data_IF_656791721288
#
_entry.id   IF_656791721288
#
_cell.length_a   1.000
_cell.length_b   1.000
_cell.length_c   1.000
_cell.angle_alpha   90.00
_cell.angle_beta   90.00
_cell.angle_gamma   90.00
#
_symmetry.space_group_name_H-M   'P 1'
#
loop_
_entity.id
_entity.type
_entity.pdbx_description
1 polymer ?
#
# COMPACT_ATOMS: atom_id res chain seq x y z
N UNK A 1 -11.40 -30.01 -2.53
CA UNK A 1 -11.78 -29.79 -4.55
C UNK A 1 -11.21 -28.27 -3.48
N UNK A 2 -10.00 -27.64 -4.29
CA UNK A 2 -9.62 -26.86 -4.16
C UNK A 2 -10.85 -25.49 -4.97
N UNK A 3 -10.50 -25.01 -4.64
CA UNK A 3 -12.53 -23.70 -5.54
C UNK A 3 -11.83 -22.84 -6.04
N UNK A 4 -10.83 -22.94 -7.23
CA UNK A 4 -10.10 -21.83 -7.70
C UNK A 4 -11.18 -21.14 -8.46
N UNK A 5 -10.77 -19.69 -7.63
CA UNK A 5 -11.14 -18.70 -8.33
C UNK A 5 -11.35 -18.41 -9.44
N UNK A 6 -13.10 -18.83 -9.82
CA UNK A 6 -13.29 -18.89 -11.61
C UNK A 6 -13.62 -17.18 -12.10
N UNK A 7 -12.75 -17.06 -13.28
CA UNK A 7 -12.63 -16.05 -13.73
C UNK A 7 -14.40 -15.32 -13.89
N UNK A 8 -14.05 -14.05 -13.39
CA UNK A 8 -15.74 -14.13 -12.49
C UNK A 8 -15.03 -12.30 -12.89
N UNK A 9 -16.76 -11.17 -12.27
CA UNK A 9 -16.30 -9.82 -12.46
C UNK A 9 -15.43 -9.45 -11.01
N UNK A 10 -14.55 -8.59 -11.28
CA UNK A 10 -13.60 -8.34 -10.24
C UNK A 10 -13.46 -6.71 -10.61
N UNK A 11 -13.98 -6.38 -9.02
CA UNK A 11 -14.03 -4.46 -8.98
C UNK A 11 -12.43 -4.04 -8.28
N UNK A 12 -12.03 -2.78 -9.02
CA UNK A 12 -11.30 -2.02 -8.72
C UNK A 12 -11.60 -0.56 -8.24
N UNK A 13 -11.48 -0.35 -7.59
CA UNK A 13 -11.64 0.77 -6.38
C UNK A 13 -10.56 1.64 -6.13
N UNK A 14 -10.26 2.96 -7.70
CA UNK A 14 -9.09 3.89 -7.63
C UNK A 14 -10.00 5.22 -7.41
N UNK A 15 -8.59 6.54 -7.60
CA UNK A 15 -8.74 7.80 -7.81
C UNK A 15 -9.59 7.96 -9.00
N UNK A 16 -10.41 8.86 -9.00
CA UNK A 16 -10.65 9.43 -10.48
C UNK A 16 -9.82 9.87 -11.42
N UNK A 17 -9.05 10.53 -10.75
CA UNK A 17 -7.49 11.13 -11.43
C UNK A 17 -6.60 10.04 -12.30
N UNK A 18 -6.64 8.85 -11.68
CA UNK A 18 -6.04 7.99 -12.35
C UNK A 18 -6.57 7.00 -13.73
N UNK A 19 -8.10 7.31 -13.02
CA UNK A 19 -9.15 7.23 -14.15
C UNK A 19 -9.26 7.19 -15.86
N UNK A 20 -9.02 8.69 -15.66
CA UNK A 20 -8.99 9.80 -16.58
C UNK A 20 -7.82 9.45 -17.59
N UNK A 21 -6.83 8.80 -17.17
CA UNK A 21 -5.41 8.69 -17.67
C UNK A 21 -5.83 7.22 -18.69
N UNK A 22 -6.05 6.86 -18.20
CA UNK A 22 -6.74 4.62 -19.25
C UNK A 22 -7.59 5.26 -20.19
N UNK A 23 -8.39 6.85 -20.83
CA UNK A 23 -9.01 7.21 -21.27
C UNK A 23 -8.61 7.88 -22.38
N UNK A 24 -7.61 8.36 -22.35
CA UNK A 24 -7.09 9.50 -23.44
C UNK A 24 -6.14 9.33 -24.54
N UNK A 25 -6.03 8.52 -25.33
CA UNK A 25 -4.89 8.79 -26.41
C UNK A 25 -4.11 7.81 -26.61
N UNK A 26 -3.79 7.26 -27.92
CA UNK A 26 -2.47 5.88 -28.34
C UNK A 26 -1.45 6.17 -28.04
N UNK A 27 -0.37 5.08 -28.35
CA UNK A 27 -0.61 3.81 -27.37
C UNK A 27 0.77 3.98 -26.78
N UNK A 28 0.62 4.86 -25.73
CA UNK A 28 2.29 4.85 -24.55
C UNK A 28 1.41 3.86 -23.44
N UNK A 29 2.30 3.06 -23.37
CA UNK A 29 2.41 1.55 -22.27
C UNK A 29 1.39 1.83 -21.13
N UNK A 30 0.08 1.92 -21.63
CA UNK A 30 -0.89 1.65 -20.46
C UNK A 30 -0.97 0.21 -20.29
N UNK A 31 -1.36 -0.04 -19.12
CA UNK A 31 -0.92 -1.49 -18.56
C UNK A 31 -2.84 -1.47 -19.23
N UNK A 32 -2.48 -1.66 -20.39
CA UNK A 32 -3.54 -3.12 -20.98
C UNK A 32 -3.00 -4.11 -20.51
N UNK A 33 -3.90 -5.04 -19.82
CA UNK A 33 -3.92 -6.23 -19.19
C UNK A 33 -4.25 -7.04 -20.97
N UNK A 34 -3.05 -7.15 -21.66
CA UNK A 34 -3.01 -7.25 -22.79
C UNK A 34 -2.52 -8.48 -22.70
N UNK A 35 -4.16 -9.28 -22.73
CA UNK A 35 -4.34 -10.97 -23.35
C UNK A 35 -3.27 -11.47 -24.04
N UNK A 36 -1.74 -12.14 -23.32
CA UNK A 36 -0.74 -13.24 -23.99
C UNK A 36 -2.14 -14.63 -23.71
N UNK A 37 -2.77 -14.80 -24.50
CA UNK A 37 -2.97 -16.22 -25.24
C UNK A 37 -4.70 -16.13 -25.86
N UNK A 38 -4.84 -16.84 -26.73
CA UNK A 38 -5.82 -16.89 -27.83
C UNK A 38 -7.04 -18.04 -26.72
N UNK A 39 -7.27 -17.66 -25.61
CA UNK A 39 -8.67 -18.32 -24.87
C UNK A 39 -9.11 -16.84 -24.21
N UNK A 40 -10.11 -16.75 -24.50
CA UNK A 40 -11.68 -15.74 -23.31
C UNK A 40 -11.06 -16.70 -22.30
N UNK A 41 -11.53 -16.13 -21.06
CA UNK A 41 -12.37 -14.89 -20.88
C UNK A 41 -12.16 -13.74 -19.92
N UNK A 42 -13.00 -12.85 -20.40
CA UNK A 42 -13.03 -11.59 -19.15
C UNK A 42 -12.66 -11.41 -18.04
N UNK A 43 -11.68 -10.50 -17.83
CA UNK A 43 -11.22 -9.33 -16.86
C UNK A 43 -12.04 -8.38 -17.06
N UNK A 44 -13.17 -7.71 -16.77
CA UNK A 44 -13.87 -6.81 -16.74
C UNK A 44 -13.00 -6.08 -15.02
N UNK A 45 -12.40 -5.04 -15.43
CA UNK A 45 -11.76 -4.12 -14.57
C UNK A 45 -13.44 -3.04 -14.59
N UNK A 46 -14.01 -3.40 -13.93
CA UNK A 46 -14.97 -2.09 -14.19
C UNK A 46 -14.85 -0.48 -13.19
N UNK A 47 -14.28 -0.13 -14.30
CA UNK A 47 -13.96 1.31 -13.37
C UNK A 47 -14.91 1.75 -13.01
N UNK A 48 -14.77 3.19 -12.27
CA UNK A 48 -15.79 4.14 -11.62
C UNK A 48 -17.06 4.49 -12.55
N UNK A 49 -17.62 3.28 -12.84
CA UNK A 49 -19.31 3.76 -13.45
C UNK A 49 -20.63 4.03 -12.11
N UNK A 50 -20.98 4.95 -12.06
CA UNK A 50 -22.45 5.12 -11.80
C UNK A 50 -23.32 4.39 -12.35
N UNK A 51 -22.87 2.92 -12.59
CA UNK A 51 -23.86 1.72 -12.99
C UNK A 51 -23.51 1.00 -11.70
N UNK A 52 -24.36 0.75 -10.47
CA UNK A 52 -24.50 -0.04 -9.42
C UNK A 52 -24.53 -1.14 -10.39
N UNK A 53 -23.36 -1.95 -10.38
CA UNK A 53 -23.04 -3.28 -10.32
C UNK A 53 -24.48 -4.46 -9.56
N UNK A 54 -25.40 -4.64 -10.31
CA UNK A 54 -26.70 -5.13 -9.12
C UNK A 54 -26.18 -6.40 -9.41
N UNK A 55 -25.12 -7.05 -9.21
CA UNK A 55 -24.71 -8.44 -8.77
C UNK A 55 -23.30 -8.09 -7.91
N UNK A 56 -23.10 -9.07 -6.81
CA UNK A 56 -21.85 -9.71 -6.34
C UNK A 56 -20.39 -9.84 -7.04
N UNK A 57 -19.77 -9.48 -6.91
CA UNK A 57 -18.23 -9.79 -7.74
C UNK A 57 -17.51 -11.15 -7.00
N UNK A 58 -16.24 -11.34 -7.67
CA UNK A 58 -15.14 -12.53 -6.87
C UNK A 58 -14.47 -11.78 -6.08
N UNK A 59 -13.81 -10.94 -6.79
CA UNK A 59 -12.79 -10.09 -6.00
C UNK A 59 -13.42 -8.63 -5.72
N UNK A 60 -12.83 -7.43 -4.77
CA UNK A 60 -12.12 -6.01 -4.14
C UNK A 60 -11.12 -6.37 -4.52
N UNK A 61 -10.47 -5.29 -5.03
CA UNK A 61 -8.79 -4.79 -4.66
C UNK A 61 -9.08 -2.96 -4.52
N UNK A 62 -8.93 -2.64 -3.29
CA UNK A 62 -9.06 -1.20 -2.67
C UNK A 62 -7.26 -0.68 -3.39
N UNK A 63 -7.15 0.64 -3.84
CA UNK A 63 -6.34 0.98 -4.31
C UNK A 63 -6.62 2.56 -4.21
N UNK A 64 -6.83 3.03 -3.14
CA UNK A 64 -7.62 4.75 -3.03
C UNK A 64 -6.19 5.06 -1.67
N UNK A 65 -5.76 6.21 -1.84
CA UNK A 65 -5.45 6.44 -0.25
C UNK A 65 -6.01 6.79 0.81
N UNK A 66 -5.28 6.74 1.87
CA UNK A 66 -5.88 6.23 3.27
C UNK A 66 -7.37 7.20 3.47
N UNK A 67 -7.22 8.32 3.11
CA UNK A 67 -8.40 9.65 3.05
C UNK A 67 -9.84 8.95 2.40
N UNK A 68 -9.53 8.44 1.83
CA UNK A 68 -10.55 7.84 0.61
C UNK A 68 -11.14 6.49 1.01
N UNK A 69 -10.50 5.75 2.44
CA UNK A 69 -10.79 4.72 2.55
C UNK A 69 -12.21 4.39 2.68
N UNK A 70 -12.64 4.85 4.21
CA UNK A 70 -14.14 5.12 4.40
C UNK A 70 -15.24 5.05 3.74
N UNK A 71 -14.91 5.92 2.17
CA UNK A 71 -15.90 6.09 0.95
C UNK A 71 -16.05 4.69 0.34
N UNK A 72 -14.44 4.22 0.46
CA UNK A 72 -14.60 2.92 -0.49
C UNK A 72 -14.94 1.35 0.06
N UNK A 73 -15.00 1.78 1.74
CA UNK A 73 -15.11 0.97 2.24
C UNK A 73 -17.04 0.82 2.03
N UNK A 74 -17.84 2.11 2.40
CA UNK A 74 -18.86 2.09 1.98
C UNK A 74 -19.22 1.94 0.41
N UNK A 75 -18.69 1.97 -0.35
CA UNK A 75 -19.20 1.85 -1.93
C UNK A 75 -18.88 0.48 -2.50
N UNK A 76 -18.61 -0.58 -1.45
CA UNK A 76 -18.66 -2.09 -1.30
C UNK A 76 -19.85 -2.47 -1.47
N UNK A 77 -20.65 -1.91 -0.24
CA UNK A 77 -22.20 -2.74 -0.28
C UNK A 77 -22.79 -2.99 -1.33
N UNK A 78 -23.54 -3.90 -1.65
CA UNK A 78 -24.30 -4.63 -2.40
C UNK A 78 -23.56 -5.65 -3.58
N UNK A 79 -21.56 -5.26 -3.59
CA UNK A 79 -20.67 -5.91 -4.36
C UNK A 79 -19.88 -7.06 -3.51
N UNK A 80 -20.03 -7.00 -1.97
CA UNK A 80 -19.41 -8.25 -1.62
C UNK A 80 -20.55 -9.26 -1.00
N UNK A 81 -20.19 -10.16 -1.37
CA UNK A 81 -21.46 -11.61 -1.13
C UNK A 81 -20.37 -12.32 -0.22
N UNK A 82 -21.24 -13.57 0.14
CA UNK A 82 -20.56 -14.44 1.14
C UNK A 82 -19.04 -15.15 0.63
N UNK A 83 -18.71 -14.95 -0.71
CA UNK A 83 -17.66 -15.43 -1.27
C UNK A 83 -16.99 -14.68 -2.05
N UNK A 84 -16.85 -13.04 -1.37
CA UNK A 84 -16.57 -12.19 -2.32
C UNK A 84 -14.99 -12.28 -1.70
N UNK A 85 -13.68 -11.97 -1.90
CA UNK A 85 -12.47 -12.06 -1.89
C UNK A 85 -12.51 -10.64 -1.86
N UNK A 86 -11.34 -10.28 -0.71
CA UNK A 86 -10.85 -8.75 -0.77
C UNK A 86 -9.75 -8.45 -0.78
N UNK A 87 -8.98 -7.20 -1.03
CA UNK A 87 -7.63 -6.99 -0.88
C UNK A 87 -7.34 -5.58 -0.87
N UNK A 88 -6.87 -5.14 0.38
CA UNK A 88 -6.26 -3.40 0.30
C UNK A 88 -4.96 -3.48 -0.12
N UNK A 89 -4.64 -2.83 -1.44
CA UNK A 89 -2.95 -2.07 -1.80
C UNK A 89 -2.77 -1.21 -1.02
N UNK A 90 -3.12 -0.36 0.14
CA UNK A 90 -2.96 1.01 0.70
C UNK A 90 -1.71 0.59 1.47
N UNK A 91 -0.96 1.81 1.62
CA UNK A 91 -0.05 1.71 2.55
C UNK A 91 -0.62 1.74 3.76
N UNK A 92 0.66 1.28 5.13
CA UNK A 92 -0.18 0.98 6.62
C UNK A 92 0.06 -0.15 6.83
N UNK A 93 -0.76 -0.16 7.81
CA UNK A 93 -1.23 -1.91 8.66
C UNK A 93 -2.60 -1.93 9.21
N UNK A 94 -3.57 -0.72 9.12
CA UNK A 94 -4.71 -0.53 9.48
C UNK A 94 -5.58 -0.71 8.34
N UNK A 95 -5.71 -0.84 7.18
CA UNK A 95 -6.70 -0.29 6.11
C UNK A 95 -7.79 -1.90 6.21
N UNK A 96 -7.02 -3.34 6.47
CA UNK A 96 -7.97 -4.42 6.69
C UNK A 96 -8.59 -4.57 7.90
N UNK A 97 -8.23 -4.05 9.25
CA UNK A 97 -8.44 -3.69 10.28
C UNK A 97 -10.40 -2.98 9.86
N UNK A 98 -10.04 -1.88 9.28
CA UNK A 98 -11.17 -1.65 8.91
C UNK A 98 -12.50 -1.99 8.13
N UNK A 99 -11.75 -2.72 6.71
CA UNK A 99 -12.44 -3.63 6.02
C UNK A 99 -12.94 -4.50 7.20
N UNK A 100 -12.49 -4.94 7.75
CA UNK A 100 -12.90 -6.49 8.34
C UNK A 100 -13.75 -6.13 9.46
N UNK A 101 -13.95 -4.74 9.85
CA UNK A 101 -14.80 -4.16 10.93
C UNK A 101 -16.05 -4.39 9.99
N UNK A 102 -16.26 -4.18 9.24
CA UNK A 102 -17.60 -4.09 8.13
C UNK A 102 -18.24 -5.80 6.94
N UNK A 103 -16.64 -6.28 6.89
CA UNK A 103 -16.89 -7.55 5.72
C UNK A 103 -16.69 -8.46 6.53
N UNK A 104 -15.65 -8.80 7.81
CA UNK A 104 -15.27 -9.58 8.36
C UNK A 104 -13.69 -9.74 7.77
N UNK A 105 -12.97 -10.74 8.32
CA UNK A 105 -11.79 -11.32 8.07
C UNK A 105 -11.64 -12.37 7.27
N UNK A 106 -12.84 -13.41 7.10
CA UNK A 106 -13.12 -14.60 6.36
C UNK A 106 -12.77 -14.71 4.74
N UNK A 107 -12.82 -13.68 4.07
CA UNK A 107 -12.20 -13.35 2.73
C UNK A 107 -11.74 -12.51 2.51
N UNK A 108 -10.75 -11.80 3.72
CA UNK A 108 -9.85 -10.48 3.57
C UNK A 108 -7.93 -11.10 3.66
N UNK A 109 -7.70 -10.62 2.50
CA UNK A 109 -6.09 -10.71 2.35
C UNK A 109 -5.36 -9.80 2.93
N UNK A 110 -4.57 -9.97 3.68
CA UNK A 110 -3.41 -9.03 4.22
C UNK A 110 -2.62 -8.71 2.77
N UNK A 111 -2.38 -7.49 2.54
CA UNK A 111 -1.44 -7.35 1.44
C UNK A 111 -0.31 -5.64 1.37
N UNK A 112 0.58 -6.34 0.51
CA UNK A 112 1.67 -4.64 0.21
C UNK A 112 1.60 -4.61 -1.24
N UNK A 113 2.34 -3.94 -1.36
CA UNK A 113 2.84 -3.56 -2.45
C UNK A 113 4.80 -2.96 -2.51
N UNK A 114 5.54 -3.67 -3.00
CA UNK A 114 6.57 -2.95 -2.66
C UNK A 114 7.86 -3.01 -3.82
N UNK A 115 9.21 -2.40 -4.02
CA UNK A 115 9.84 -2.86 -5.18
C UNK A 115 9.64 -1.48 -5.99
N UNK A 116 8.39 -0.72 -6.39
CA UNK A 116 8.21 0.15 -7.21
C UNK A 116 9.05 1.54 -7.02
N UNK A 117 9.01 2.26 -8.27
CA UNK A 117 9.94 3.29 -8.49
C UNK A 117 8.93 4.44 -8.53
N UNK A 118 8.26 4.40 -8.94
CA UNK A 118 7.28 5.26 -9.50
C UNK A 118 6.96 6.53 -9.37
N UNK A 119 6.81 7.18 -10.17
CA UNK A 119 6.35 8.98 -9.90
C UNK A 119 5.50 9.15 -10.69
N UNK A 120 4.70 10.17 -9.94
CA UNK A 120 3.47 10.56 -10.92
C UNK A 120 3.46 11.82 -11.15
N UNK A 121 4.07 12.63 -11.97
CA UNK A 121 4.38 14.21 -11.92
C UNK A 121 3.61 14.61 -13.32
N UNK A 122 2.96 15.88 -13.24
CA UNK A 122 2.72 16.39 -14.40
C UNK A 122 1.61 15.51 -14.97
N UNK A 123 0.61 14.56 -14.41
CA UNK A 123 -0.02 13.79 -15.28
C UNK A 123 1.12 12.96 -16.02
N UNK A 124 1.47 12.14 -15.62
CA UNK A 124 2.56 11.01 -16.37
C UNK A 124 3.17 10.52 -15.31
N UNK A 125 2.73 8.98 -15.74
CA UNK A 125 3.09 7.91 -14.45
C UNK A 125 4.65 7.03 -14.97
N UNK A 126 5.55 7.31 -14.49
CA UNK A 126 7.04 6.62 -14.97
C UNK A 126 7.29 5.73 -14.22
N UNK A 127 8.06 4.66 -14.19
CA UNK A 127 8.80 3.69 -13.37
C UNK A 127 9.46 3.00 -13.99
N UNK A 128 10.68 1.93 -13.47
CA UNK A 128 11.49 1.61 -14.31
C UNK A 128 11.33 0.48 -13.68
N UNK A 129 10.40 -0.07 -12.17
CA UNK A 129 10.20 -1.61 -11.57
C UNK A 129 8.77 -0.65 -11.39
N UNK A 130 8.22 -1.86 -11.94
CA UNK A 130 6.82 -2.10 -10.88
C UNK A 130 6.30 -2.59 -9.87
N UNK A 131 7.46 -3.32 -9.70
CA UNK A 131 6.96 -3.66 -8.10
C UNK A 131 6.12 -4.70 -8.19
N UNK A 132 5.74 -5.05 -7.04
CA UNK A 132 5.22 -6.80 -6.58
C UNK A 132 4.44 -6.45 -5.87
N UNK A 133 3.30 -7.56 -5.48
CA UNK A 133 2.39 -7.36 -4.56
C UNK A 133 2.74 -8.52 -3.54
N UNK A 134 2.89 -8.32 -2.48
CA UNK A 134 3.10 -9.25 -1.28
C UNK A 134 1.71 -9.77 -0.71
N UNK A 135 1.19 -10.67 -0.44
CA UNK A 135 0.26 -11.36 0.12
C UNK A 135 0.58 -12.49 0.98
N UNK A 136 -0.95 -12.68 2.25
CA UNK A 136 -0.59 -13.76 3.11
C UNK A 136 -2.06 -13.68 3.99
N UNK A 137 -2.29 -14.53 4.64
CA UNK A 137 -3.46 -15.02 5.27
C UNK A 137 -3.08 -14.03 6.68
N UNK A 138 -4.53 -13.48 7.14
CA UNK A 138 -5.01 -12.83 8.85
C UNK A 138 -5.37 -14.83 9.53
N UNK A 139 -5.00 -14.49 10.45
CA UNK A 139 -5.72 -15.54 10.88
C UNK A 139 -6.94 -16.39 11.13
N UNK A 140 -7.86 -15.53 11.05
CA UNK A 140 -9.09 -15.56 10.34
C UNK A 140 -9.49 -15.48 8.60
N UNK A 141 -8.43 -15.53 8.25
CA UNK A 141 -8.61 -15.76 6.54
C UNK A 141 -8.54 -17.43 6.13
N UNK A 142 -9.51 -17.60 5.27
CA UNK A 142 -10.29 -18.81 4.81
C UNK A 142 -8.84 -19.85 3.92
N UNK A 143 -9.09 -21.20 4.28
CA UNK A 143 -8.05 -21.35 3.65
C UNK A 143 -8.48 -21.59 1.82
N UNK A 144 -7.61 -21.65 1.36
CA UNK A 144 -7.48 -21.48 -0.29
C UNK A 144 -7.95 -19.88 -0.41
N UNK A 145 -8.26 -18.76 0.08
CA UNK A 145 -8.63 -17.51 -0.65
C UNK A 145 -7.25 -16.50 -0.61
N UNK A 146 -6.06 -16.80 -0.33
CA UNK A 146 -5.05 -16.59 -0.59
C UNK A 146 -3.90 -17.05 -1.73
N UNK A 147 -4.09 -18.19 -2.04
CA UNK A 147 -4.00 -19.04 -3.40
C UNK A 147 -4.78 -18.48 -4.26
N UNK A 148 -6.05 -18.50 -4.38
CA UNK A 148 -6.99 -17.84 -5.46
C UNK A 148 -7.00 -16.48 -5.71
N UNK A 149 -6.31 -15.67 -4.44
CA UNK A 149 -5.69 -14.18 -5.09
C UNK A 149 -4.40 -14.59 -5.92
N UNK A 150 -3.68 -15.15 -5.39
CA UNK A 150 -2.73 -15.50 -5.80
C UNK A 150 -2.01 -16.14 -7.47
N UNK A 151 -3.03 -17.19 -7.69
CA UNK A 151 -3.04 -17.85 -9.31
C UNK A 151 -4.01 -16.92 -9.93
N UNK A 152 -5.01 -15.61 -9.46
CA UNK A 152 -5.35 -14.60 -10.33
C UNK A 152 -4.31 -13.58 -10.47
N UNK A 153 -3.12 -13.38 -9.68
CA UNK A 153 -2.51 -12.75 -9.70
C UNK A 153 -1.33 -13.34 -10.64
N UNK A 154 -1.11 -14.15 -11.01
CA UNK A 154 -0.21 -14.83 -12.11
C UNK A 154 -0.91 -15.55 -13.52
N UNK A 155 -1.80 -15.85 -13.45
CA UNK A 155 -2.68 -15.44 -14.81
C UNK A 155 -3.02 -14.10 -15.38
N UNK A 156 -2.90 -12.95 -14.20
CA UNK A 156 -2.86 -11.76 -15.01
C UNK A 156 -1.70 -11.21 -15.50
N UNK A 157 -0.25 -12.10 -15.12
CA UNK A 157 1.13 -11.89 -15.05
C UNK A 157 1.64 -10.57 -14.32
N UNK A 158 1.16 -10.38 -12.87
CA UNK A 158 1.06 -9.97 -12.09
C UNK A 158 1.95 -10.18 -11.38
N UNK A 159 3.27 -9.63 -10.90
CA UNK A 159 4.19 -9.85 -9.84
C UNK A 159 4.02 -9.73 -8.61
N UNK A 160 4.19 -10.93 -8.11
CA UNK A 160 3.43 -11.10 -6.73
C UNK A 160 4.40 -12.48 -5.87
N UNK A 161 4.01 -12.57 -4.46
CA UNK A 161 4.70 -13.42 -3.65
C UNK A 161 3.57 -13.60 -2.35
N UNK A 162 4.04 -15.30 -1.75
CA UNK A 162 2.42 -15.18 -0.76
C UNK A 162 3.69 -15.59 0.08
N UNK A 163 3.61 -14.61 1.25
CA UNK A 163 4.45 -14.70 2.43
C UNK A 163 4.24 -14.92 3.55
N UNK A 164 4.86 -16.04 4.62
CA UNK A 164 4.58 -17.19 5.27
C UNK A 164 3.95 -15.87 6.73
N UNK A 165 4.71 -14.96 6.75
CA UNK A 165 4.64 -13.71 7.88
C UNK A 165 4.37 -12.61 7.18
N UNK A 166 2.91 -12.47 6.80
CA UNK A 166 2.83 -11.27 5.67
C UNK A 166 2.55 -9.83 6.69
N UNK A 167 2.01 -9.92 8.30
CA UNK A 167 2.14 -9.50 9.06
C UNK A 167 3.56 -9.00 9.53
N UNK A 168 4.54 -9.42 9.76
CA UNK A 168 6.07 -9.11 9.65
C UNK A 168 6.67 -7.96 8.71
N UNK A 169 5.96 -8.83 7.86
CA UNK A 169 6.35 -7.61 6.40
C UNK A 169 5.69 -6.52 6.17
N UNK A 170 4.42 -6.42 6.38
CA UNK A 170 3.32 -5.27 6.84
C UNK A 170 4.32 -4.19 7.90
N UNK A 171 5.05 -4.77 8.54
CA UNK A 171 5.27 -3.50 9.60
C UNK A 171 6.54 -3.71 8.75
N UNK A 172 7.22 -4.28 8.46
CA UNK A 172 8.92 -3.64 7.98
C UNK A 172 8.71 -2.87 7.22
N UNK A 173 7.83 -3.08 6.17
CA UNK A 173 7.48 -1.54 5.25
C UNK A 173 6.90 -0.32 5.71
N UNK A 174 6.13 -0.70 6.49
CA UNK A 174 5.68 0.30 7.30
C UNK A 174 6.56 1.23 7.97
N UNK A 175 7.69 0.35 8.78
CA UNK A 175 9.16 0.89 9.27
C UNK A 175 9.84 1.80 8.66
N UNK A 176 9.85 0.84 7.30
CA UNK A 176 10.63 1.85 6.26
C UNK A 176 10.03 2.88 6.22
N UNK A 177 8.74 3.12 5.72
CA UNK A 177 7.93 3.93 5.11
C UNK A 177 7.86 5.37 6.33
N UNK A 178 7.81 4.97 7.20
CA UNK A 178 7.94 5.65 8.73
C UNK A 178 9.52 6.65 8.68
N UNK A 179 10.10 5.85 7.99
CA UNK A 179 11.24 6.00 8.52
C UNK A 179 12.07 7.24 7.16
N UNK A 180 11.64 6.98 5.76
CA UNK A 180 12.22 7.46 4.89
C UNK A 180 11.46 8.30 3.87
N UNK A 181 9.87 7.89 4.38
CA UNK A 181 8.80 8.86 3.74
C UNK A 181 8.88 10.38 4.47
N UNK A 182 8.76 9.88 5.72
CA UNK A 182 8.79 11.21 6.73
C UNK A 182 9.66 12.12 6.52
N UNK A 183 11.19 11.29 6.42
CA UNK A 183 12.09 12.48 6.70
C UNK A 183 12.63 13.05 5.34
N UNK A 184 12.30 12.37 4.01
CA UNK A 184 12.65 13.53 3.03
C UNK A 184 11.41 14.19 2.67
N UNK A 185 10.07 14.04 3.02
CA UNK A 185 8.70 15.00 3.63
C UNK A 185 9.57 15.89 3.84
N UNK A 186 10.14 16.01 5.27
CA UNK A 186 10.08 17.12 5.85
C UNK A 186 11.45 17.78 5.52
N UNK A 187 12.63 17.46 5.24
CA UNK A 187 14.11 17.95 4.53
C UNK A 187 14.48 18.59 3.12
N UNK A 188 12.96 17.86 2.67
CA UNK A 188 12.61 18.04 0.94
C UNK A 188 13.73 17.49 0.01
N UNK A 189 14.00 16.05 0.73
CA UNK A 189 15.23 14.75 -0.10
C UNK A 189 15.09 14.35 -0.51
N UNK A 190 16.11 13.52 -1.33
CA UNK A 190 15.99 12.00 -2.01
C UNK A 190 16.30 10.89 -1.48
N UNK A 191 16.13 9.98 -1.70
CA UNK A 191 16.72 8.77 -1.03
C UNK A 191 17.87 8.60 -1.14
N UNK A 192 19.00 9.41 -1.97
CA UNK A 192 20.37 9.22 -1.58
C UNK A 192 21.05 10.43 -0.21
N UNK A 193 20.56 11.36 -0.66
CA UNK A 193 20.43 12.27 0.47
C UNK A 193 20.27 12.18 1.70
N UNK A 194 19.10 11.53 2.01
CA UNK A 194 18.81 10.56 3.60
C UNK A 194 19.49 10.07 3.96
N UNK A 195 20.14 9.24 3.00
CA UNK A 195 21.39 7.59 3.57
C UNK A 195 22.49 8.09 4.03
N UNK A 196 23.13 9.54 3.06
CA UNK A 196 23.87 9.96 3.46
C UNK A 196 24.12 10.74 5.00
N UNK A 197 25.27 10.25 5.33
CA UNK A 197 25.58 10.68 6.74
C UNK A 197 25.40 12.32 7.19
N UNK A 198 24.78 12.48 8.30
CA UNK A 198 24.29 13.23 8.26
C UNK A 198 22.93 13.09 9.69
N UNK A 199 21.86 14.66 9.74
CA UNK A 199 20.46 14.67 10.58
C UNK A 199 19.75 13.73 9.70
N UNK A 200 19.51 13.87 8.46
CA UNK A 200 18.42 13.40 7.90
C UNK A 200 18.53 11.69 7.98
N UNK A 201 19.99 10.83 7.88
CA UNK A 201 20.05 9.63 8.25
C UNK A 201 20.02 9.36 9.16
N UNK A 202 20.06 10.00 10.67
CA UNK A 202 19.69 9.89 12.06
C UNK A 202 18.10 10.06 12.02
N UNK A 203 17.69 11.34 11.60
CA UNK A 203 15.87 11.39 11.58
C UNK A 203 15.28 9.87 10.93
N UNK A 204 15.72 9.46 10.02
CA UNK A 204 15.61 8.32 9.50
C UNK A 204 15.29 7.23 10.46
N UNK A 205 16.75 6.99 10.73
CA UNK A 205 17.18 5.36 11.70
C UNK A 205 16.07 5.45 12.75
N UNK A 206 15.80 6.98 13.73
CA UNK A 206 15.45 7.16 14.79
C UNK A 206 14.10 6.84 14.69
N UNK A 207 13.01 7.26 13.93
CA UNK A 207 11.77 7.08 13.29
C UNK A 207 11.43 5.10 13.21
N UNK A 208 12.68 4.74 12.12
CA UNK A 208 12.56 3.48 12.01
C UNK A 208 12.67 2.44 13.27
N UNK A 209 13.43 2.92 14.45
CA UNK A 209 13.84 2.32 15.63
C UNK A 209 12.46 2.04 16.27
N UNK A 210 11.75 3.31 16.62
CA UNK A 210 10.31 3.69 17.17
C UNK A 210 9.19 2.98 16.98
N UNK A 211 9.28 2.78 15.49
CA UNK A 211 8.04 2.16 15.08
C UNK A 211 8.34 0.34 15.06
N UNK A 212 10.20 -0.13 14.87
CA UNK A 212 9.85 -1.41 15.51
C UNK A 212 9.82 -1.48 16.72
N UNK A 213 10.15 -0.63 17.86
CA UNK A 213 9.70 -0.88 19.39
C UNK A 213 8.38 -1.05 19.07
N UNK A 214 7.34 -0.43 18.65
CA UNK A 214 6.10 -0.18 18.87
C UNK A 214 5.38 -2.09 18.05
N UNK A 215 6.17 -2.17 16.56
CA UNK A 215 6.02 -3.54 16.23
C UNK A 215 5.66 -4.85 16.90
N UNK A 216 6.93 -4.70 17.94
CA UNK A 216 7.53 -5.65 18.70
C UNK A 216 6.51 -5.55 20.01
N UNK A 217 5.66 -4.47 20.55
CA UNK A 217 5.23 -4.31 21.56
C UNK A 217 3.78 -4.68 21.32
N UNK A 218 3.48 -4.68 19.58
CA UNK A 218 2.35 -5.57 19.21
C UNK A 218 2.25 -6.76 18.72
N UNK A 219 3.34 -7.23 19.37
CA UNK A 219 3.51 -8.93 19.16
C UNK A 219 4.13 -9.78 17.92
N UNK A 220 4.30 -8.14 16.90
CA UNK A 220 5.59 -8.84 16.02
C UNK A 220 6.49 -8.61 15.55
N UNK A 221 7.12 -9.51 15.75
CA UNK A 221 8.23 -9.81 16.06
C UNK A 221 9.70 -8.90 14.56
N UNK A 222 10.00 -7.83 14.73
CA UNK A 222 10.72 -7.34 13.99
C UNK A 222 12.02 -7.33 14.31
N UNK A 223 13.37 -7.68 13.87
CA UNK A 223 14.55 -7.60 14.14
C UNK A 223 15.61 -6.89 13.56
N UNK A 224 16.71 -6.84 13.97
CA UNK A 224 17.76 -5.82 13.26
C UNK A 224 18.07 -6.19 11.68
N UNK A 225 17.94 -7.83 11.44
CA UNK A 225 18.07 -7.80 9.75
C UNK A 225 17.20 -7.15 9.23
N UNK A 226 16.05 -7.21 9.95
CA UNK A 226 14.85 -6.44 8.77
C UNK A 226 14.84 -5.12 8.60
N UNK A 227 15.40 -4.47 9.88
CA UNK A 227 15.52 -2.64 9.59
C UNK A 227 17.03 -2.73 8.48
N UNK A 228 17.58 -3.26 8.68
CA UNK A 228 19.00 -3.35 7.68
C UNK A 228 18.45 -3.78 6.17
N UNK A 229 17.74 -4.61 6.42
CA UNK A 229 17.07 -5.29 5.03
C UNK A 229 16.22 -3.89 3.93
N UNK A 230 15.29 -3.78 5.20
CA UNK A 230 14.76 -1.95 4.48
C UNK A 230 16.01 -1.09 4.27
N UNK A 231 16.68 -0.90 5.41
CA UNK A 231 17.94 0.52 4.36
C UNK A 231 18.60 -0.17 3.53
N UNK A 232 18.78 -1.29 3.40
CA UNK A 232 19.53 -1.74 1.97
C UNK A 232 18.57 -1.71 1.08
N UNK A 233 17.01 -2.15 0.93
CA UNK A 233 16.05 -1.93 -0.19
C UNK A 233 16.33 -0.44 -0.88
N UNK A 234 16.19 0.62 0.28
CA UNK A 234 16.26 2.15 -0.03
C UNK A 234 17.79 2.45 -0.52
N UNK A 235 18.81 1.82 0.02
CA UNK A 235 20.05 2.43 -0.72
C UNK A 235 20.02 1.54 -2.31
N UNK A 236 19.71 0.42 -2.71
CA UNK A 236 19.30 -0.01 -3.93
C UNK A 236 18.57 0.84 -4.71
N UNK A 237 17.68 1.51 -4.94
CA UNK A 237 16.71 2.95 -4.98
C UNK A 237 17.68 3.86 -5.70
N UNK A 238 17.36 4.27 -7.10
CA UNK A 238 17.98 5.66 -7.56
C UNK A 238 17.91 7.10 -6.54
N UNK A 239 19.08 7.13 -6.10
CA UNK A 239 19.32 8.11 -5.22
C UNK A 239 18.98 9.44 -5.35
N UNK A 240 18.64 9.99 -6.47
CA UNK A 240 17.91 11.09 -7.22
C UNK A 240 16.63 11.10 -6.97
N UNK A 241 16.08 9.61 -6.59
CA UNK A 241 14.47 9.24 -6.72
C UNK A 241 13.97 9.84 -5.08
N UNK A 242 12.71 9.37 -4.83
CA UNK A 242 12.16 10.45 -3.65
C UNK A 242 10.64 9.51 -3.34
N UNK A 243 10.15 9.35 -2.40
CA UNK A 243 9.31 8.43 -1.74
C UNK A 243 7.80 9.51 -2.28
N UNK A 244 6.98 8.60 -1.92
CA UNK A 244 5.55 9.50 -2.44
C UNK A 244 5.27 10.34 -1.46
N UNK A 245 5.41 10.87 -0.27
CA UNK A 245 5.25 12.23 0.56
C UNK A 245 6.28 12.80 0.32
N UNK A 246 7.31 12.93 -0.15
CA UNK A 246 8.06 14.00 -0.76
C UNK A 246 7.47 14.48 -2.40
N UNK A 247 7.34 13.74 -2.96
CA UNK A 247 6.58 14.14 -4.04
C UNK A 247 5.32 14.90 -3.96
N UNK A 248 4.31 14.39 -2.87
CA UNK A 248 3.00 15.08 -2.23
C UNK A 248 3.25 16.96 -2.01
N UNK A 249 4.66 16.68 -1.31
CA UNK A 249 5.36 18.48 -0.83
C UNK A 249 5.48 19.22 -2.20
N UNK A 250 6.05 18.63 -3.58
CA UNK A 250 6.22 18.95 -4.28
C UNK A 250 5.17 19.77 -5.10
N UNK A 251 4.00 18.78 -4.81
CA UNK A 251 2.54 18.67 -5.58
C UNK A 251 1.73 19.38 -4.60
N UNK A 252 2.54 20.13 -3.62
CA UNK A 252 1.21 20.84 -2.30
C UNK A 252 0.43 20.35 -2.21
N UNK A 253 -0.03 18.67 -2.05
CA UNK A 253 -0.64 17.64 -1.85
C UNK A 253 -0.86 17.06 0.09
N UNK A 254 -1.97 17.10 0.38
CA UNK A 254 -1.55 16.72 1.81
C UNK A 254 -1.30 14.91 1.73
N UNK A 255 -0.36 14.60 2.57
CA UNK A 255 0.60 13.59 2.59
C UNK A 255 -0.33 12.55 3.35
N UNK A 256 0.05 11.33 3.95
CA UNK A 256 -0.68 9.86 4.06
C UNK A 256 0.05 10.05 5.64
N UNK A 257 0.66 11.39 6.37
CA UNK A 257 1.23 11.41 7.46
C UNK A 257 0.93 10.33 8.77
N UNK A 258 -0.57 10.25 8.61
CA UNK A 258 -1.39 10.08 9.56
C UNK A 258 -1.22 8.68 9.48
N UNK A 259 -1.16 7.93 8.58
CA UNK A 259 -0.75 6.41 8.17
C UNK A 259 0.32 5.87 9.05
N UNK A 260 1.72 6.78 9.03
CA UNK A 260 2.62 6.76 9.51
C UNK A 260 2.92 6.97 10.70
N UNK A 261 3.24 8.47 10.98
CA UNK A 261 3.86 8.68 12.38
C UNK A 261 1.98 8.83 13.24
N UNK A 262 1.30 9.05 12.61
CA UNK A 262 -0.24 8.86 12.94
C UNK A 262 -0.44 7.46 14.01
N UNK A 263 -0.04 6.23 12.71
CA UNK A 263 -0.65 5.02 13.72
C UNK A 263 0.56 4.49 14.91
N UNK A 264 1.92 5.17 14.31
CA UNK A 264 3.20 4.75 15.16
C UNK A 264 3.17 5.31 16.61
N UNK A 265 2.47 6.66 16.86
CA UNK A 265 1.80 7.20 17.85
C UNK A 265 0.83 6.80 19.09
N UNK A 266 -0.54 6.46 17.80
CA UNK A 266 -1.63 5.88 18.65
C UNK A 266 -1.33 4.83 19.37
N UNK A 267 -0.60 3.74 18.71
CA UNK A 267 0.17 2.22 19.10
C UNK A 267 1.05 2.32 20.21
N UNK A 268 1.91 3.51 20.12
CA UNK A 268 2.74 3.67 21.18
C UNK A 268 2.17 4.09 22.55
N UNK A 269 1.17 4.41 22.28
CA UNK A 269 0.18 5.32 23.63
C UNK A 269 -0.40 4.11 24.29
N UNK A 270 -1.25 2.79 23.73
CA UNK A 270 -1.79 1.81 23.88
C UNK A 270 0.00 1.20 25.19
N UNK A 271 0.86 0.69 24.94
CA UNK A 271 1.77 0.49 25.49
C UNK A 271 2.97 1.18 26.29
N UNK A 272 2.45 2.10 26.38
CA UNK A 272 2.76 3.11 27.42
C UNK A 272 4.71 3.23 26.31
N UNK A 273 4.31 3.51 25.10
CA UNK A 273 6.02 3.35 24.53
C UNK A 273 5.81 5.29 24.09
N UNK A 274 7.64 5.37 24.70
CA UNK A 274 8.14 7.42 24.05
C UNK A 274 8.44 6.92 22.28
N UNK A 275 8.24 7.85 21.59
CA UNK A 275 8.27 7.91 20.38
C UNK A 275 8.52 8.83 19.54
N UNK A 276 9.49 10.20 20.83
CA UNK A 276 9.51 11.56 20.05
C UNK A 276 9.99 11.81 18.59
N UNK A 277 10.55 11.55 17.73
CA UNK A 277 10.77 11.39 16.34
C UNK A 277 9.74 11.04 15.56
N UNK A 278 8.91 9.97 15.84
CA UNK A 278 7.72 10.00 14.94
C UNK A 278 6.57 11.48 15.13
N UNK A 279 6.26 11.54 16.91
CA UNK A 279 5.62 13.12 16.62
C UNK A 279 6.36 14.59 16.49
N UNK A 280 7.62 14.77 16.44
CA UNK A 280 8.12 15.31 15.85
C UNK A 280 7.94 15.62 14.40
N UNK A 281 8.47 14.16 13.65
CA UNK A 281 8.22 14.24 12.12
C UNK A 281 6.38 14.36 11.76
N UNK A 282 5.44 14.04 12.81
CA UNK A 282 4.31 14.43 12.47
C UNK A 282 3.92 15.79 12.24
N UNK A 283 4.23 16.61 13.71
CA UNK A 283 4.18 18.02 13.69
C UNK A 283 4.42 18.56 12.51
N UNK A 284 6.15 18.09 12.28
CA UNK A 284 6.80 19.18 11.31
C UNK A 284 5.96 19.05 9.57
N UNK A 285 5.36 17.78 9.87
CA UNK A 285 4.82 17.84 8.53
C UNK A 285 3.68 18.36 8.32
N UNK A 286 2.81 18.41 9.54
CA UNK A 286 1.42 19.18 9.30
C UNK A 286 1.88 20.75 9.30
N UNK A 287 3.25 21.25 10.30
CA UNK A 287 3.62 22.95 9.79
C UNK A 287 3.69 23.16 8.17
N UNK A 288 4.72 21.92 7.81
CA UNK A 288 4.72 22.20 6.12
C UNK A 288 3.32 22.22 5.55
N UNK A 289 2.89 21.61 5.63
CA UNK A 289 1.54 21.30 4.71
C UNK A 289 0.59 22.54 5.10
N UNK A 290 0.34 22.98 5.98
CA UNK A 290 -0.26 24.49 6.34
C UNK A 290 0.97 25.46 5.60
N UNK A 291 1.86 25.53 5.46
CA UNK A 291 2.34 26.94 4.95
C UNK A 291 2.18 27.06 3.22
N UNK A 292 1.04 26.54 2.40
CA UNK A 292 0.93 26.71 1.10
C UNK A 292 -0.65 26.49 1.05
#
# INVERSE_FOLDING_TARGET
>A
MLCRLRVGPAQLITREAHAAQAQSRKPVATCRIRSVLHARPFLSILEHHHTALKQTVNLVILAVKATGLDQAINSMEGLVGPETRIISLLNGVTSEEAIAARYGWKHLVLAITQGMDAVFIDNALTYSHAGEIRLGAAAQTEAGVVEDIADLLERAGISHAVEKDIRRRMWAKLMMNVGINQTCMVYGSTYGTALSDGEQNRCLVAAMREAKAVANAEGIKITEGDLNEMISIIANLDPNGMPSMAQDRINRKRTEVALFAGTIIERAERHGLLVPQNRWLLQRVHEIESSW
#
